data_IF_173309036012
#
_entry.id   IF_173309036012
#
_cell.length_a   1.000
_cell.length_b   1.000
_cell.length_c   1.000
_cell.angle_alpha   90.00
_cell.angle_beta   90.00
_cell.angle_gamma   90.00
#
_symmetry.space_group_name_H-M   'P 1'
#
loop_
_entity.id
_entity.type
_entity.pdbx_description
1 polymer ?
#
# COMPACT_ATOMS: atom_id res chain seq x y z
N UNK A 1 81.00 -14.57 12.47
CA UNK A 1 80.06 -15.20 11.08
C UNK A 1 78.75 -15.31 11.96
N UNK A 2 77.79 -13.64 12.31
CA UNK A 2 76.76 -14.05 12.88
C UNK A 2 75.45 -14.24 12.39
N UNK A 3 74.48 -14.84 12.75
CA UNK A 3 73.32 -15.31 11.93
C UNK A 3 72.28 -14.34 11.98
N UNK A 4 71.65 -13.75 10.83
CA UNK A 4 70.30 -12.87 11.81
C UNK A 4 69.27 -13.65 11.38
N UNK A 5 68.48 -13.47 12.64
CA UNK A 5 66.54 -14.60 12.80
C UNK A 5 66.26 -13.48 12.41
N UNK A 6 65.45 -13.58 10.96
CA UNK A 6 64.19 -12.70 10.46
C UNK A 6 62.68 -13.22 11.51
N UNK A 7 62.53 -12.48 12.21
CA UNK A 7 60.82 -12.69 12.93
C UNK A 7 59.98 -12.20 11.70
N UNK A 8 59.03 -13.46 11.30
CA UNK A 8 57.49 -13.47 10.87
C UNK A 8 56.69 -12.62 11.30
N UNK A 9 56.02 -11.62 11.40
CA UNK A 9 54.50 -11.03 11.95
C UNK A 9 53.94 -11.56 11.51
N UNK A 10 53.21 -12.34 11.94
CA UNK A 10 51.59 -12.40 11.28
C UNK A 10 50.78 -11.59 11.72
N UNK A 11 50.40 -10.88 10.74
CA UNK A 11 49.29 -9.62 11.30
C UNK A 11 47.64 -10.69 10.70
N UNK A 12 47.29 -10.97 12.25
CA UNK A 12 45.84 -11.17 11.86
C UNK A 12 44.97 -9.94 11.19
N UNK A 13 44.08 -10.10 10.31
CA UNK A 13 43.04 -8.84 9.44
C UNK A 13 42.23 -9.56 10.44
N UNK A 14 41.41 -8.23 11.53
CA UNK A 14 40.32 -8.45 11.68
C UNK A 14 39.01 -7.80 10.83
N UNK A 15 38.37 -8.94 10.10
CA UNK A 15 37.46 -8.58 9.17
C UNK A 15 36.22 -7.89 9.96
N UNK A 16 35.59 -7.39 9.95
CA UNK A 16 34.54 -6.48 10.66
C UNK A 16 33.19 -7.32 9.50
N UNK A 17 32.73 -8.24 10.85
CA UNK A 17 31.48 -8.89 10.89
C UNK A 17 30.59 -7.83 10.77
N UNK A 18 30.35 -7.19 9.03
CA UNK A 18 28.76 -6.39 8.88
C UNK A 18 27.43 -7.35 9.50
N UNK A 19 26.82 -7.03 10.24
CA UNK A 19 25.78 -7.70 10.50
C UNK A 19 24.69 -6.74 9.52
N UNK A 20 24.53 -7.95 8.56
CA UNK A 20 23.16 -7.15 7.33
C UNK A 20 22.16 -7.29 8.60
N UNK A 21 21.84 -6.25 8.86
CA UNK A 21 20.50 -5.75 9.34
C UNK A 21 19.00 -6.64 8.65
N UNK A 22 18.91 -7.50 8.82
CA UNK A 22 17.32 -8.42 8.29
C UNK A 22 16.32 -7.13 8.06
N UNK A 23 16.47 -6.50 7.14
CA UNK A 23 15.20 -5.38 6.63
C UNK A 23 14.14 -6.68 6.58
N UNK A 24 13.43 -6.53 7.11
CA UNK A 24 11.96 -7.77 6.68
C UNK A 24 11.30 -6.42 5.91
N UNK A 25 10.66 -7.18 4.75
CA UNK A 25 10.91 -6.89 3.37
C UNK A 25 9.06 -6.83 3.11
N UNK A 26 8.55 -5.81 2.89
CA UNK A 26 7.64 -5.71 2.54
C UNK A 26 7.37 -5.99 1.28
N UNK A 27 6.91 -7.18 0.92
CA UNK A 27 6.39 -7.36 -0.54
C UNK A 27 5.20 -6.82 -0.70
N UNK A 28 5.07 -6.29 -2.22
CA UNK A 28 4.06 -5.21 -2.93
C UNK A 28 3.50 -6.50 -3.98
N UNK A 29 2.13 -6.89 -3.92
CA UNK A 29 1.65 -7.56 -5.04
C UNK A 29 0.49 -6.40 -5.80
N UNK A 30 0.60 -6.02 -6.88
CA UNK A 30 -0.27 -5.12 -7.67
C UNK A 30 -1.23 -5.86 -8.49
N UNK A 31 -3.00 -5.98 -8.59
CA UNK A 31 -3.67 -6.78 -9.56
C UNK A 31 -4.36 -5.26 -10.20
N UNK A 32 -4.78 -4.86 -11.13
CA UNK A 32 -5.64 -4.08 -12.05
C UNK A 32 -7.24 -5.27 -12.71
N UNK A 33 -8.26 -4.95 -12.22
CA UNK A 33 -9.36 -5.08 -12.89
C UNK A 33 -9.64 -4.45 -13.35
N UNK A 34 -10.81 -4.80 -14.50
CA UNK A 34 -12.08 -3.79 -15.25
C UNK A 34 -13.45 -4.25 -15.13
N UNK A 35 -14.45 -3.61 -15.26
CA UNK A 35 -15.38 -3.48 -15.56
C UNK A 35 -15.86 -2.52 -17.01
N UNK A 36 -16.62 -2.97 -17.62
CA UNK A 36 -17.31 -2.62 -18.84
C UNK A 36 -18.39 -1.78 -18.68
N UNK A 37 -17.94 -0.35 -19.86
CA UNK A 37 -19.13 0.55 -19.71
C UNK A 37 -19.40 0.73 -21.50
N UNK A 38 -20.18 1.73 -21.86
CA UNK A 38 -20.61 2.31 -22.94
C UNK A 38 -21.47 3.34 -22.93
N UNK A 39 -20.80 4.30 -24.04
CA UNK A 39 -21.90 5.76 -23.92
C UNK A 39 -21.11 6.41 -24.85
N UNK A 40 -22.16 7.38 -26.12
CA UNK A 40 -21.84 8.16 -26.70
C UNK A 40 -21.17 9.42 -26.86
N UNK A 41 -21.37 9.42 -25.23
CA UNK A 41 -21.06 10.73 -25.12
C UNK A 41 -20.43 10.99 -23.55
N UNK A 42 -20.02 12.09 -22.74
CA UNK A 42 -19.76 11.90 -21.47
C UNK A 42 -20.49 11.74 -20.57
N UNK A 43 -21.67 12.01 -20.86
CA UNK A 43 -22.80 12.14 -19.49
C UNK A 43 -23.20 10.74 -19.53
N UNK A 44 -23.57 9.96 -20.80
CA UNK A 44 -23.72 8.18 -20.77
C UNK A 44 -22.44 7.48 -20.15
N UNK A 45 -21.46 7.91 -20.38
CA UNK A 45 -20.37 7.13 -19.35
C UNK A 45 -20.38 7.80 -18.32
N UNK A 46 -20.50 8.71 -17.64
CA UNK A 46 -21.19 8.92 -16.27
C UNK A 46 -22.07 8.09 -16.07
N UNK A 47 -23.08 7.99 -16.08
CA UNK A 47 -24.23 6.97 -16.20
C UNK A 47 -24.26 5.63 -16.24
N UNK A 48 -23.53 5.18 -16.90
CA UNK A 48 -22.66 3.29 -16.68
C UNK A 48 -22.09 3.44 -15.83
N UNK A 49 -20.83 4.39 -15.33
CA UNK A 49 -19.98 4.26 -14.15
C UNK A 49 -21.10 3.89 -13.05
N UNK A 50 -21.83 5.20 -12.81
CA UNK A 50 -22.94 5.06 -11.86
C UNK A 50 -23.77 3.75 -11.45
N UNK A 51 -23.77 3.14 -12.50
CA UNK A 51 -25.08 1.82 -12.36
C UNK A 51 -23.90 0.81 -12.17
N UNK A 52 -22.61 0.24 -12.80
CA UNK A 52 -22.26 -0.73 -13.07
C UNK A 52 -20.47 -0.56 -12.57
N UNK A 53 -20.09 0.43 -11.57
CA UNK A 53 -19.31 0.28 -11.09
C UNK A 53 -18.87 -0.32 -10.09
N UNK A 54 -17.76 -0.83 -9.49
CA UNK A 54 -17.43 -0.98 -7.92
C UNK A 54 -18.59 -0.40 -7.14
N UNK A 55 -19.24 -1.49 -6.19
CA UNK A 55 -20.17 -1.17 -5.00
C UNK A 55 -19.10 -0.33 -4.28
N UNK A 56 -19.61 0.86 -3.39
CA UNK A 56 -19.11 1.79 -2.55
C UNK A 56 -20.27 1.65 -1.53
N UNK A 57 -20.11 1.42 -0.33
CA UNK A 57 -20.79 0.99 0.57
C UNK A 57 -22.56 0.69 0.21
N UNK A 58 -23.95 1.01 0.76
CA UNK A 58 -24.78 0.11 0.14
C UNK A 58 -25.52 0.40 -0.87
N UNK A 59 -25.03 1.85 -1.18
CA UNK A 59 -26.54 2.10 -2.51
C UNK A 59 -25.47 3.13 -3.64
N UNK A 60 -24.63 3.09 -3.09
CA UNK A 60 -23.89 3.81 -4.38
C UNK A 60 -22.66 3.09 -4.79
N UNK A 61 -21.96 3.32 -6.12
CA UNK A 61 -21.14 2.92 -6.88
C UNK A 61 -19.65 3.85 -7.26
N UNK A 62 -18.84 3.32 -7.14
CA UNK A 62 -17.40 4.19 -7.28
C UNK A 62 -17.15 4.47 -8.84
N UNK A 63 -16.74 5.07 -9.75
CA UNK A 63 -15.67 5.69 -10.97
C UNK A 63 -15.14 4.34 -10.77
N UNK A 64 -13.77 4.23 -9.85
CA UNK A 64 -13.23 3.40 -9.72
C UNK A 64 -12.85 2.59 -8.38
N UNK A 65 -12.15 2.05 -8.11
CA UNK A 65 -12.04 1.41 -6.86
C UNK A 65 -11.10 0.87 -6.61
N UNK A 66 -10.10 1.30 -5.41
CA UNK A 66 -8.49 0.44 -4.59
C UNK A 66 -8.90 -0.01 -3.40
N UNK A 67 -8.79 -1.76 -3.92
CA UNK A 67 -8.94 -2.10 -2.77
C UNK A 67 -7.55 -3.01 -2.14
N UNK A 68 -7.18 -3.54 -1.09
CA UNK A 68 -6.31 -4.20 -0.44
C UNK A 68 -6.60 -5.22 0.65
N UNK A 69 -4.89 -6.49 0.75
CA UNK A 69 -5.26 -7.46 1.62
C UNK A 69 -4.06 -7.43 2.41
N UNK A 70 -3.29 -7.82 3.29
CA UNK A 70 -2.32 -7.41 3.91
C UNK A 70 -2.57 -9.07 4.47
N UNK A 71 -1.08 -9.71 4.52
CA UNK A 71 -1.12 -11.23 5.39
C UNK A 71 0.58 -10.75 6.05
N UNK A 72 0.39 -11.11 7.27
CA UNK A 72 1.76 -10.90 7.76
C UNK A 72 2.07 -12.56 8.24
N UNK A 73 3.50 -12.49 8.02
CA UNK A 73 4.54 -13.61 8.61
C UNK A 73 5.04 -13.15 9.68
N UNK A 74 4.82 -13.45 11.27
CA UNK A 74 5.54 -13.29 12.16
C UNK A 74 6.33 -14.17 12.76
N UNK A 75 7.62 -14.39 12.92
CA UNK A 75 8.47 -15.13 13.70
C UNK A 75 8.81 -14.87 15.08
N UNK A 76 8.84 -15.69 15.93
CA UNK A 76 8.69 -15.18 17.46
C UNK A 76 10.27 -15.67 17.97
N UNK A 77 10.68 -15.03 18.72
CA UNK A 77 11.96 -15.99 19.69
C UNK A 77 12.00 -16.06 21.01
N UNK A 78 11.39 -16.96 21.68
CA UNK A 78 11.53 -17.03 23.23
C UNK A 78 13.10 -17.60 23.76
N UNK A 79 13.95 -16.95 24.50
CA UNK A 79 14.71 -17.09 24.80
C UNK A 79 15.09 -16.52 26.60
N UNK A 80 15.19 -17.58 27.85
CA UNK A 80 15.19 -17.39 28.88
C UNK A 80 13.69 -16.24 29.82
N UNK A 81 12.50 -16.61 29.13
CA UNK A 81 11.47 -16.27 29.58
C UNK A 81 11.03 -14.62 28.58
N UNK A 82 12.20 -14.57 27.96
CA UNK A 82 12.04 -13.37 26.91
C UNK A 82 11.40 -13.55 25.84
N UNK A 83 10.48 -12.41 25.46
CA UNK A 83 10.08 -13.24 24.22
C UNK A 83 9.68 -11.89 23.69
N UNK A 84 10.23 -12.45 22.03
CA UNK A 84 10.51 -11.13 20.88
C UNK A 84 9.96 -11.56 19.79
N UNK A 85 9.77 -10.68 18.92
CA UNK A 85 9.51 -10.43 17.37
C UNK A 85 10.97 -10.31 16.50
N UNK A 86 11.17 -12.04 16.12
CA UNK A 86 12.40 -12.04 15.06
C UNK A 86 12.16 -11.34 14.06
N UNK A 87 11.31 -11.93 13.27
CA UNK A 87 11.28 -11.23 11.92
C UNK A 87 9.58 -10.69 11.92
N UNK A 88 9.10 -9.74 11.18
CA UNK A 88 7.89 -9.48 10.85
C UNK A 88 7.87 -9.14 9.51
N UNK A 89 7.45 -9.87 8.30
CA UNK A 89 7.22 -9.85 6.93
C UNK A 89 5.85 -9.62 6.72
N UNK A 90 5.62 -8.44 5.71
CA UNK A 90 4.20 -8.36 5.22
C UNK A 90 3.99 -8.64 3.85
N UNK A 91 2.81 -8.87 3.28
CA UNK A 91 2.80 -9.25 2.17
C UNK A 91 1.44 -8.34 1.66
N UNK A 92 1.56 -7.01 0.95
CA UNK A 92 0.12 -6.62 1.19
C UNK A 92 0.26 -6.39 -0.82
N UNK A 93 -1.23 -7.04 -0.71
CA UNK A 93 -2.12 -6.88 -2.24
C UNK A 93 -2.57 -6.25 -2.86
N UNK A 94 -2.56 -5.15 -3.30
CA UNK A 94 -3.56 -3.42 -3.87
C UNK A 94 -4.14 -4.62 -5.53
N UNK A 95 -5.28 -4.28 -5.29
CA UNK A 95 -6.58 -4.35 -6.17
C UNK A 95 -6.84 -3.17 -6.83
N UNK A 96 -6.60 -2.69 -8.11
CA UNK A 96 -7.42 -1.59 -8.63
C UNK A 96 -8.51 -2.25 -9.42
N UNK A 97 -10.01 -0.95 -9.80
CA UNK A 97 -10.63 -1.62 -10.27
C UNK A 97 -11.41 -0.32 -10.97
N UNK A 98 -11.04 -0.62 -12.79
CA UNK A 98 -11.17 0.84 -13.55
C UNK A 98 -12.16 0.68 -14.50
N UNK A 99 -12.75 1.29 -14.99
CA UNK A 99 -14.48 1.26 -15.92
C UNK A 99 -12.84 1.22 -17.76
N UNK A 100 -13.75 0.49 -17.77
CA UNK A 100 -13.10 0.33 -19.68
C UNK A 100 -14.31 0.25 -20.89
N UNK A 101 -14.53 1.59 -21.40
CA UNK A 101 -15.37 1.53 -22.59
C UNK A 101 -15.38 0.59 -23.75
N UNK A 102 -16.23 -0.08 -24.06
CA UNK A 102 -16.58 -0.52 -25.14
C UNK A 102 -17.29 -0.01 -26.35
N UNK A 103 -16.65 -0.32 -27.26
CA UNK A 103 -17.45 0.68 -28.57
C UNK A 103 -16.68 1.65 -28.75
N UNK A 104 -16.60 2.78 -29.65
CA UNK A 104 -15.82 3.21 -30.75
C UNK A 104 -16.15 4.82 -29.81
N UNK A 105 -15.44 5.78 -29.94
CA UNK A 105 -15.60 6.81 -29.33
C UNK A 105 -15.30 7.98 -30.17
N UNK A 106 -15.89 9.02 -30.69
CA UNK A 106 -15.44 10.58 -31.07
C UNK A 106 -13.84 10.82 -30.79
N UNK A 107 -13.29 11.38 -31.77
CA UNK A 107 -12.01 11.89 -31.43
C UNK A 107 -11.94 12.71 -30.19
N UNK A 108 -12.93 13.52 -30.19
CA UNK A 108 -13.14 14.71 -28.81
C UNK A 108 -13.09 13.41 -27.67
N UNK A 109 -14.14 12.97 -27.46
CA UNK A 109 -14.64 12.21 -26.56
C UNK A 109 -13.74 11.40 -25.82
N UNK A 110 -12.39 10.76 -26.90
CA UNK A 110 -11.69 9.81 -26.81
C UNK A 110 -10.66 10.80 -25.74
N UNK A 111 -10.41 11.93 -26.13
CA UNK A 111 -9.40 13.06 -25.63
C UNK A 111 -9.98 12.96 -24.33
N UNK A 112 -11.01 13.77 -24.01
CA UNK A 112 -11.55 14.15 -22.61
C UNK A 112 -11.73 12.79 -21.71
N UNK A 113 -12.01 11.14 -22.20
CA UNK A 113 -11.63 10.39 -21.57
C UNK A 113 -10.59 9.52 -21.64
N UNK A 114 -9.23 10.12 -22.02
CA UNK A 114 -7.98 10.01 -21.75
C UNK A 114 -7.69 10.79 -20.78
N UNK A 115 -7.89 12.30 -20.64
CA UNK A 115 -7.83 12.54 -19.27
C UNK A 115 -8.51 12.55 -18.25
N UNK A 116 -9.51 12.08 -18.38
CA UNK A 116 -10.49 11.69 -17.03
C UNK A 116 -9.66 10.49 -16.45
N UNK A 117 -9.28 9.31 -17.12
CA UNK A 117 -8.63 8.32 -16.62
C UNK A 117 -7.70 8.41 -16.13
N UNK A 118 -6.44 9.18 -16.58
CA UNK A 118 -5.40 9.70 -15.91
C UNK A 118 -5.55 10.34 -14.78
N UNK A 119 -6.49 11.21 -14.29
CA UNK A 119 -7.01 11.90 -12.90
C UNK A 119 -7.36 10.72 -12.14
N UNK A 120 -8.43 9.90 -12.97
CA UNK A 120 -8.97 8.74 -11.69
C UNK A 120 -7.76 7.54 -11.40
N UNK A 121 -6.85 7.50 -12.60
CA UNK A 121 -5.63 6.69 -11.96
C UNK A 121 -4.65 7.21 -10.96
N UNK A 122 -4.48 8.29 -10.92
CA UNK A 122 -4.20 8.71 -9.93
C UNK A 122 -4.52 8.76 -8.65
N UNK A 123 -5.87 9.35 -8.57
CA UNK A 123 -6.43 9.23 -7.26
C UNK A 123 -6.32 7.55 -6.69
N UNK A 124 -6.74 6.79 -7.35
CA UNK A 124 -6.62 5.50 -7.35
C UNK A 124 -5.09 4.92 -6.42
N UNK A 125 -4.32 5.33 -7.46
CA UNK A 125 -2.96 4.92 -7.10
C UNK A 125 -2.56 5.86 -5.26
N UNK A 126 -3.13 7.28 -5.30
CA UNK A 126 -2.23 7.62 -4.23
C UNK A 126 -3.33 6.51 -2.45
N UNK A 127 -4.67 6.38 -3.06
CA UNK A 127 -4.77 5.11 -2.12
C UNK A 127 -4.10 3.70 -1.75
N UNK A 128 -3.32 3.57 -3.06
CA UNK A 128 -2.54 2.54 -3.09
C UNK A 128 -1.24 2.91 -2.20
N UNK A 129 -0.67 4.19 -2.27
CA UNK A 129 0.50 4.89 -1.69
C UNK A 129 0.15 4.80 -0.53
N UNK A 130 -0.93 5.25 0.16
CA UNK A 130 -1.39 5.27 1.42
C UNK A 130 -1.06 3.44 2.47
N UNK A 131 -1.67 2.83 1.59
CA UNK A 131 -1.54 1.14 1.78
C UNK A 131 -0.30 0.77 2.01
N UNK A 132 0.68 1.33 0.83
CA UNK A 132 1.46 0.73 1.21
C UNK A 132 2.25 1.26 2.68
N UNK A 133 2.51 2.82 2.88
CA UNK A 133 2.62 3.73 3.87
C UNK A 133 2.71 3.03 5.05
N UNK A 134 0.99 2.09 5.43
CA UNK A 134 0.31 1.94 6.41
C UNK A 134 1.48 0.91 6.73
N UNK A 135 1.24 -0.02 5.50
CA UNK A 135 2.22 -1.72 6.16
C UNK A 135 3.36 -0.90 6.09
N UNK A 136 4.20 -0.41 5.46
CA UNK A 136 5.99 -0.31 6.43
C UNK A 136 5.91 0.27 7.48
N UNK A 137 5.13 0.63 7.68
CA UNK A 137 5.04 1.97 9.17
C UNK A 137 4.31 0.85 10.36
N UNK A 138 3.39 -0.08 9.87
CA UNK A 138 3.24 -1.50 11.01
C UNK A 138 4.52 -1.99 11.09
N UNK A 139 4.97 -2.63 9.71
CA UNK A 139 6.41 -3.32 10.30
C UNK A 139 7.05 -2.28 11.18
N UNK A 140 7.89 -1.35 10.67
CA UNK A 140 8.45 -0.31 11.57
C UNK A 140 8.27 -0.15 12.91
N UNK A 141 7.03 -0.42 13.05
CA UNK A 141 6.37 -0.37 14.34
C UNK A 141 6.68 -1.40 15.79
N UNK A 142 6.89 -2.48 14.25
CA UNK A 142 6.86 -4.09 15.47
C UNK A 142 8.45 -4.40 15.80
N UNK A 143 9.65 -3.70 15.11
CA UNK A 143 10.93 -3.99 14.94
C UNK A 143 11.00 -3.77 16.70
N UNK A 144 12.12 -4.79 16.66
CA UNK A 144 12.62 -4.84 17.87
C UNK A 144 11.60 -4.36 19.70
N UNK A 145 10.35 -5.23 19.12
CA UNK A 145 9.29 -5.44 20.13
C UNK A 145 9.82 -6.98 21.05
N UNK A 146 9.97 -6.57 21.78
CA UNK A 146 10.07 -7.64 23.39
C UNK A 146 9.33 -7.29 24.52
N UNK A 147 9.42 -8.19 25.16
CA UNK A 147 8.96 -8.63 26.89
C UNK A 147 9.44 -9.56 27.39
N UNK A 148 9.88 -9.26 28.53
CA UNK A 148 10.41 -10.11 29.64
C UNK A 148 9.02 -10.01 29.92
N UNK A 149 9.53 -11.96 30.84
CA UNK A 149 8.41 -12.48 31.95
C UNK A 149 7.47 -12.64 31.34
N UNK A 150 7.18 -13.32 29.57
CA UNK A 150 6.64 -13.38 28.58
C UNK A 150 7.02 -14.92 28.07
N UNK A 151 6.44 -15.67 28.76
CA UNK A 151 6.23 -17.49 28.58
C UNK A 151 5.35 -17.27 27.91
N UNK A 152 5.25 -17.81 26.38
CA UNK A 152 4.40 -18.27 25.29
C UNK A 152 3.99 -17.35 24.81
N UNK A 153 4.59 -16.09 24.45
CA UNK A 153 4.85 -14.92 23.99
C UNK A 153 3.37 -13.99 24.21
N UNK A 154 2.82 -14.66 25.27
CA UNK A 154 1.57 -13.44 24.71
C UNK A 154 1.46 -11.85 24.84
N UNK A 155 1.95 -11.63 26.25
CA UNK A 155 2.42 -10.11 26.12
C UNK A 155 2.86 -9.75 24.88
N UNK A 156 3.55 -10.43 24.35
CA UNK A 156 4.14 -9.85 23.10
C UNK A 156 3.42 -9.84 21.80
N UNK A 157 2.68 -10.89 21.88
CA UNK A 157 1.41 -10.85 21.17
C UNK A 157 0.72 -9.90 21.12
N UNK A 158 -0.23 -9.38 22.27
CA UNK A 158 -0.85 -8.54 22.77
C UNK A 158 -0.98 -7.40 22.08
N UNK A 159 -0.03 -6.95 22.10
CA UNK A 159 1.23 -5.49 21.90
C UNK A 159 1.20 -5.84 20.63
N UNK A 160 2.03 -6.66 19.54
CA UNK A 160 1.77 -6.46 18.77
C UNK A 160 0.83 -6.27 17.35
N UNK A 161 -0.69 -6.91 17.94
CA UNK A 161 -2.10 -6.66 17.68
C UNK A 161 -2.18 -5.32 17.94
N UNK A 162 -1.80 -4.68 18.92
CA UNK A 162 -2.39 -3.12 19.39
C UNK A 162 -1.61 -2.30 18.51
N UNK A 163 -0.52 -2.59 18.44
CA UNK A 163 0.29 -1.45 17.35
C UNK A 163 -0.12 -1.72 15.54
N UNK A 164 -0.59 -2.91 15.34
CA UNK A 164 -1.19 -3.04 14.39
C UNK A 164 -2.18 -1.81 13.74
N UNK A 165 -3.12 -2.65 14.77
CA UNK A 165 -4.33 -2.13 14.77
C UNK A 165 -4.52 -0.18 14.82
N UNK A 166 -3.56 0.39 15.70
CA UNK A 166 -3.22 1.60 15.82
C UNK A 166 -2.88 2.54 14.64
N UNK A 167 -1.84 1.92 14.34
CA UNK A 167 -1.14 1.67 12.33
C UNK A 167 -2.59 2.03 11.66
N UNK A 168 -3.31 0.96 11.45
CA UNK A 168 -4.25 1.00 10.70
C UNK A 168 -5.04 1.80 10.66
N UNK A 169 -5.76 2.32 11.88
CA UNK A 169 -6.42 2.97 12.15
C UNK A 169 -6.30 4.91 11.66
N UNK A 170 -4.83 4.86 12.02
CA UNK A 170 -4.38 6.45 11.47
C UNK A 170 -4.16 6.35 9.94
N UNK A 171 -4.10 5.30 9.54
CA UNK A 171 -4.29 5.25 7.85
C UNK A 171 -5.14 5.53 7.19
N UNK A 172 -6.29 4.62 7.78
CA UNK A 172 -7.66 4.49 7.10
C UNK A 172 -8.43 5.91 7.84
N UNK A 173 -7.67 6.67 8.84
CA UNK A 173 -8.36 8.27 8.70
C UNK A 173 -7.38 9.38 7.66
N UNK A 174 -6.41 8.43 7.14
CA UNK A 174 -5.75 9.30 6.52
C UNK A 174 -6.31 8.83 4.83
N UNK A 175 -6.75 7.84 4.71
CA UNK A 175 -7.77 7.84 3.05
C UNK A 175 -9.23 8.55 3.16
N UNK A 176 -9.62 8.67 4.89
CA UNK A 176 -10.72 9.47 4.36
C UNK A 176 -10.52 10.70 4.14
N UNK A 177 -9.78 11.24 4.64
CA UNK A 177 -9.35 12.70 4.95
C UNK A 177 -8.79 13.00 3.72
N UNK A 178 -8.23 12.24 2.84
CA UNK A 178 -7.73 12.13 1.81
C UNK A 178 -8.66 12.01 0.52
N UNK A 179 -9.61 11.13 0.54
CA UNK A 179 -10.81 11.25 -0.19
C UNK A 179 -12.01 12.94 0.44
N UNK A 180 -12.20 12.95 1.51
CA UNK A 180 -13.16 14.51 2.04
C UNK A 180 -12.70 15.52 1.14
N UNK A 181 -11.27 15.51 0.77
CA UNK A 181 -11.06 17.04 0.15
C UNK A 181 -10.79 16.53 -1.50
N UNK A 182 -10.77 15.72 -2.08
CA UNK A 182 -10.77 14.90 -3.27
C UNK A 182 -12.11 15.02 -3.71
N UNK A 183 -13.09 15.07 -2.99
CA UNK A 183 -14.54 14.96 -3.12
C UNK A 183 -15.27 15.97 -2.78
N UNK A 184 -14.64 17.07 -2.48
CA UNK A 184 -15.40 18.57 -1.95
C UNK A 184 -15.81 19.27 -3.08
N UNK A 185 -16.37 20.00 -3.28
CA UNK A 185 -16.92 21.02 -3.69
C UNK A 185 -15.63 21.82 -4.16
N UNK A 186 -15.27 21.80 -5.59
CA UNK A 186 -14.40 22.42 -6.69
C UNK A 186 -12.63 21.31 -6.17
N UNK A 187 -13.36 20.67 -5.79
CA UNK A 187 -12.33 19.02 -5.68
C UNK A 187 -12.00 18.59 -6.83
N UNK A 188 -10.71 17.48 -6.79
CA UNK A 188 -10.09 17.07 -8.28
C UNK A 188 -11.14 16.31 -8.49
N UNK A 189 -11.93 15.27 -8.27
CA UNK A 189 -13.13 14.56 -8.85
C UNK A 189 -13.73 14.95 -9.59
N UNK A 190 -14.40 16.24 -8.72
CA UNK A 190 -15.68 17.20 -9.47
C UNK A 190 -14.61 17.67 -10.83
N UNK A 191 -13.76 18.24 -10.58
CA UNK A 191 -13.19 18.39 -12.12
C UNK A 191 -13.13 17.62 -13.66
N UNK A 192 -12.52 16.49 -12.84
CA UNK A 192 -12.93 15.25 -13.45
C UNK A 192 -13.88 15.03 -14.56
N UNK A 193 -15.00 15.11 -13.53
CA UNK A 193 -16.37 14.35 -14.00
C UNK A 193 -16.64 15.65 -15.24
N UNK A 194 -16.43 17.14 -14.49
CA UNK A 194 -16.59 18.18 -15.41
C UNK A 194 -16.05 17.87 -16.78
N UNK A 195 -14.79 17.22 -16.86
CA UNK A 195 -14.18 17.46 -17.89
C UNK A 195 -14.69 16.58 -18.79
N UNK A 196 -15.34 15.36 -18.11
CA UNK A 196 -16.13 14.11 -19.01
C UNK A 196 -17.43 14.65 -19.30
N UNK A 197 -17.89 14.99 -18.91
CA UNK A 197 -19.35 15.99 -18.89
C UNK A 197 -19.24 16.76 -20.28
N UNK A 198 -18.68 17.90 -19.47
CA UNK A 198 -18.52 19.23 -20.77
C UNK A 198 -17.72 18.85 -22.00
N UNK A 199 -18.51 18.88 -23.12
CA UNK A 199 -17.84 19.07 -24.04
C UNK A 199 -17.42 20.69 -24.21
N UNK A 200 -16.87 21.08 -24.38
CA UNK A 200 -16.06 22.29 -25.48
C UNK A 200 -15.80 22.37 -26.72
#
# INVERSE_FOLDING_TARGET
MRPIALAAILGIAIVPLVAADANADVSVKTKTGTYYIGGKDGNALLDAMDRLGPKHGFLTHAIAQTSYTIAWDIDWKENAGTCRVANAAATLTINYTYPHVKGPMSPDLQRRWNRFMAGVRKHEQTHGRLARQMVDAAEKSLSKLSYADDRRCSKTQAELKKRIAMTYAKYEARQVAFDEVEHAEGGNVEGLVGLLSKGK
#
